data_IF_020114424375
#
_entry.id   IF_020114424375
#
_cell.length_a   1.000
_cell.length_b   1.000
_cell.length_c   1.000
_cell.angle_alpha   90.00
_cell.angle_beta   90.00
_cell.angle_gamma   90.00
#
_symmetry.space_group_name_H-M   'P 1'
#
loop_
_entity.id
_entity.type
_entity.pdbx_description
1 polymer ?
#
# COMPACT_ATOMS: atom_id res chain seq x y z
N UNK A 1 -5.71 -2.94 14.74
CA UNK A 1 -4.31 -2.42 15.48
C UNK A 1 -4.14 -1.15 15.20
N UNK A 2 -4.16 -0.53 14.10
CA UNK A 2 -3.35 0.86 14.05
C UNK A 2 -4.91 2.02 15.10
N UNK A 3 -5.90 2.03 15.33
CA UNK A 3 -6.58 2.72 15.94
C UNK A 3 -6.55 2.04 17.73
N UNK A 4 -7.12 1.08 18.23
CA UNK A 4 -7.24 0.46 19.27
C UNK A 4 -6.08 -0.84 19.47
N UNK A 5 -4.77 -0.56 19.36
CA UNK A 5 -3.73 -1.03 19.81
C UNK A 5 -3.94 -2.80 19.71
N UNK A 6 -4.63 -3.34 19.32
CA UNK A 6 -5.43 -4.95 19.76
C UNK A 6 -4.76 -5.35 18.73
N UNK A 7 -4.07 -6.64 19.36
CA UNK A 7 -3.08 -7.61 18.73
C UNK A 7 -3.56 -7.90 17.08
N UNK A 8 -2.89 -8.22 16.00
CA UNK A 8 -3.44 -8.72 14.49
C UNK A 8 -4.54 -9.56 14.35
N UNK A 9 -4.39 -11.08 15.40
CA UNK A 9 -5.78 -11.85 15.42
C UNK A 9 -6.54 -11.87 16.29
N UNK A 10 -6.73 -10.97 16.75
CA UNK A 10 -7.82 -10.47 17.30
C UNK A 10 -8.98 -9.75 16.63
N UNK A 11 -8.41 -8.70 15.67
CA UNK A 11 -8.88 -7.65 14.84
C UNK A 11 -9.68 -8.40 13.86
N UNK A 12 -8.52 -9.55 13.38
CA UNK A 12 -8.91 -10.48 12.31
C UNK A 12 -10.24 -11.09 12.29
N UNK A 13 -10.42 -11.36 13.38
CA UNK A 13 -11.38 -12.37 13.90
C UNK A 13 -12.38 -11.76 14.16
N UNK A 14 -12.52 -10.97 15.11
CA UNK A 14 -13.51 -9.53 14.57
C UNK A 14 -14.15 -9.25 13.62
N UNK A 15 -13.31 -9.07 12.59
CA UNK A 15 -13.43 -8.88 10.90
C UNK A 15 -14.55 -10.14 10.30
N UNK A 16 -14.05 -11.48 10.51
CA UNK A 16 -14.31 -12.22 10.17
C UNK A 16 -16.09 -12.91 10.45
N UNK A 17 -16.27 -12.82 12.18
CA UNK A 17 -17.31 -12.44 12.32
C UNK A 17 -18.28 -11.09 11.93
N UNK A 18 -18.29 -10.45 11.60
CA UNK A 18 -18.99 -9.29 11.33
C UNK A 18 -18.76 -9.25 9.58
N UNK A 19 -18.44 -10.49 8.77
CA UNK A 19 -18.29 -10.49 7.27
C UNK A 19 -17.88 -9.80 6.62
N UNK A 20 -16.66 -8.98 6.72
CA UNK A 20 -15.53 -8.01 6.21
C UNK A 20 -14.55 -8.84 5.92
N UNK A 21 -14.41 -10.20 6.65
CA UNK A 21 -12.98 -10.91 5.87
C UNK A 21 -13.62 -12.15 5.96
N UNK A 22 -13.17 -12.79 4.94
CA UNK A 22 -13.39 -14.14 4.58
C UNK A 22 -12.82 -15.34 5.65
N UNK A 23 -13.45 -16.86 5.74
CA UNK A 23 -12.46 -17.18 6.51
C UNK A 23 -10.84 -18.04 6.38
N UNK A 24 -10.94 -18.05 4.82
CA UNK A 24 -9.43 -17.94 4.66
C UNK A 24 -8.91 -16.12 4.36
N UNK A 25 -8.37 -15.36 5.02
CA UNK A 25 -8.32 -14.46 4.68
C UNK A 25 -6.73 -14.00 3.72
N UNK A 26 -6.05 -14.97 3.28
CA UNK A 26 -5.04 -14.59 2.77
C UNK A 26 -4.88 -13.61 1.09
N UNK A 27 -6.12 -13.66 0.75
CA UNK A 27 -6.54 -13.35 -0.34
C UNK A 27 -6.43 -11.63 0.05
N UNK A 28 -6.98 -11.20 1.20
CA UNK A 28 -7.36 -9.37 1.55
C UNK A 28 -5.79 -9.13 2.46
N UNK A 29 -5.51 -10.21 3.58
CA UNK A 29 -3.86 -9.51 3.95
C UNK A 29 -2.73 -9.66 3.09
N UNK A 30 -2.91 -10.49 2.65
CA UNK A 30 -1.36 -10.41 1.30
C UNK A 30 -1.71 -9.67 0.26
N UNK A 31 -3.16 -8.71 -0.40
CA UNK A 31 -3.10 -7.63 -0.90
C UNK A 31 -3.32 -8.17 -2.47
N UNK A 32 -4.15 -9.99 -2.60
CA UNK A 32 -4.32 -10.12 -3.90
C UNK A 32 -5.56 -9.40 -4.45
N UNK A 33 -6.26 -9.75 -3.43
CA UNK A 33 -7.80 -8.76 -3.81
C UNK A 33 -7.88 -7.14 -3.80
N UNK A 34 -6.97 -6.38 -3.96
CA UNK A 34 -6.10 -5.29 -4.05
C UNK A 34 -5.44 -5.16 -5.56
N UNK A 35 -4.58 -6.03 -5.66
CA UNK A 35 -3.72 -6.12 -6.88
C UNK A 35 -5.38 -6.22 -7.82
N UNK A 36 -6.02 -7.48 -7.60
CA UNK A 36 -7.27 -7.52 -8.81
C UNK A 36 -7.95 -5.96 -8.97
N UNK A 37 -8.41 -5.24 -7.90
CA UNK A 37 -8.81 -4.69 -8.05
C UNK A 37 -7.98 -2.92 -8.81
N UNK A 38 -6.60 -3.12 -8.50
CA UNK A 38 -5.95 -2.17 -9.45
C UNK A 38 -5.72 -2.52 -10.76
N UNK A 39 -5.41 -3.88 -11.08
CA UNK A 39 -5.47 -4.09 -12.43
C UNK A 39 -6.71 -3.71 -13.30
N UNK A 40 -7.81 -4.40 -12.89
CA UNK A 40 -9.17 -3.35 -13.57
C UNK A 40 -9.32 -1.82 -13.48
N UNK A 41 -8.78 -1.16 -12.51
CA UNK A 41 -8.73 0.37 -12.11
C UNK A 41 -7.72 0.67 -13.25
N UNK A 42 -6.95 0.28 -13.71
CA UNK A 42 -5.62 0.10 -14.31
C UNK A 42 -5.86 0.29 -15.94
N UNK A 43 -6.52 -0.41 -16.08
CA UNK A 43 -7.26 -0.77 -17.63
C UNK A 43 -8.44 -0.10 -17.91
N UNK A 44 -9.33 0.37 -16.75
CA UNK A 44 -9.65 1.67 -17.17
C UNK A 44 -9.31 3.02 -17.39
N UNK A 45 -8.02 3.02 -16.97
CA UNK A 45 -7.63 4.53 -16.37
C UNK A 45 -6.84 4.58 -18.29
N UNK A 46 -5.84 3.35 -18.34
CA UNK A 46 -4.68 3.11 -19.02
C UNK A 46 -4.98 2.62 -20.43
N UNK A 47 -6.08 2.06 -20.61
CA UNK A 47 -6.57 1.51 -22.15
C UNK A 47 -5.57 0.13 -21.92
N UNK A 48 -4.81 -0.63 -20.95
CA UNK A 48 -4.05 -1.83 -20.94
C UNK A 48 -4.17 -2.61 -19.55
N UNK A 49 -4.25 -3.88 -20.05
CA UNK A 49 -3.79 -5.14 -18.93
C UNK A 49 -2.98 -5.03 -18.26
N UNK A 50 -2.48 -5.20 -16.90
CA UNK A 50 -1.54 -5.83 -16.01
C UNK A 50 -1.48 -7.44 -15.95
N UNK A 51 -0.23 -7.49 -15.82
CA UNK A 51 -0.34 -8.98 -15.32
C UNK A 51 0.04 -8.95 -13.98
N UNK A 52 -1.77 -9.53 -13.66
CA UNK A 52 -1.52 -9.65 -11.90
C UNK A 52 -0.24 -10.02 -10.75
N UNK A 53 0.32 -11.09 -11.89
CA UNK A 53 1.60 -11.98 -10.86
C UNK A 53 2.85 -10.82 -10.97
N UNK A 54 2.66 -9.99 -11.59
CA UNK A 54 3.65 -8.97 -11.76
C UNK A 54 3.83 -7.90 -10.83
N UNK A 55 2.58 -7.40 -10.51
CA UNK A 55 2.33 -6.52 -9.38
C UNK A 55 2.60 -6.84 -7.85
N UNK A 56 4.22 -5.65 -7.76
CA UNK A 56 4.28 -5.86 -6.48
C UNK A 56 3.73 -5.91 -5.11
N UNK A 57 4.04 -6.83 -4.25
CA UNK A 57 2.93 -7.35 -2.83
C UNK A 57 3.85 -7.31 -2.00
N UNK A 58 5.32 -6.83 -2.12
CA UNK A 58 6.08 -6.61 -0.98
C UNK A 58 6.87 -5.35 -0.69
N UNK A 59 6.40 -4.58 0.70
CA UNK A 59 7.49 -3.88 0.69
C UNK A 59 8.81 -3.99 1.11
N UNK A 60 9.80 -3.49 0.58
CA UNK A 60 10.89 -4.05 0.85
C UNK A 60 11.72 -3.89 2.07
N UNK A 61 12.26 -4.84 2.43
CA UNK A 61 13.23 -5.07 3.64
C UNK A 61 14.66 -4.41 3.20
N UNK A 62 15.58 -4.16 4.40
CA UNK A 62 16.86 -4.23 4.33
C UNK A 62 17.89 -4.78 3.53
N UNK A 63 17.27 -6.29 3.79
CA UNK A 63 18.00 -7.64 2.83
C UNK A 63 17.38 -8.09 1.65
N UNK A 64 16.17 -7.87 1.51
CA UNK A 64 15.00 -7.99 0.21
C UNK A 64 14.16 -7.54 0.24
N UNK A 65 12.57 -8.82 0.24
CA UNK A 65 11.44 -8.05 -0.14
C UNK A 65 10.84 -8.30 1.48
N UNK A 66 10.43 -8.05 2.01
CA UNK A 66 9.75 -8.28 3.02
C UNK A 66 8.40 -9.38 2.75
N UNK A 67 7.49 -9.42 3.87
CA UNK A 67 5.98 -10.03 3.95
C UNK A 67 5.23 -9.45 2.67
N UNK A 68 4.43 -10.39 2.43
CA UNK A 68 3.32 -9.72 1.33
C UNK A 68 2.18 -8.68 2.28
N UNK A 69 2.04 -8.02 1.72
CA UNK A 69 0.43 -7.55 1.94
C UNK A 69 1.05 -6.92 3.50
N UNK A 70 0.17 -6.60 4.55
CA UNK A 70 0.40 -6.48 5.45
C UNK A 70 0.77 -7.25 6.89
N UNK A 71 1.02 -8.69 6.22
CA UNK A 71 1.49 -9.79 7.03
C UNK A 71 2.65 -9.56 7.72
N UNK A 72 2.98 -8.30 7.63
CA UNK A 72 5.13 -8.22 8.07
C UNK A 72 4.75 -7.49 9.14
N UNK A 73 3.40 -6.29 9.31
CA UNK A 73 3.08 -5.23 10.02
C UNK A 73 3.48 -5.34 11.07
N UNK A 74 4.16 -4.86 12.10
CA UNK A 74 3.92 -4.84 13.97
C UNK A 74 3.49 -4.03 14.39
N UNK A 75 3.22 -3.97 15.59
CA UNK A 75 2.78 -3.06 16.44
C UNK A 75 3.82 -1.60 16.82
N UNK A 76 4.82 -2.60 16.67
CA UNK A 76 5.84 -1.35 16.78
C UNK A 76 6.42 -0.23 15.57
N UNK A 77 6.40 -1.01 14.58
CA UNK A 77 5.80 -0.01 13.50
C UNK A 77 4.99 0.74 13.13
N UNK A 78 3.87 0.41 13.83
CA UNK A 78 2.16 0.93 13.85
C UNK A 78 2.13 2.23 14.80
N UNK A 79 3.04 1.89 16.27
CA UNK A 79 3.20 3.25 17.13
C UNK A 79 4.56 3.99 16.45
N UNK A 80 5.57 3.58 15.93
CA UNK A 80 6.69 4.13 15.44
C UNK A 80 6.28 5.02 14.27
N UNK A 81 5.26 4.58 13.39
CA UNK A 81 4.93 5.67 12.56
C UNK A 81 3.80 6.59 13.33
N UNK A 82 2.91 6.33 14.14
CA UNK A 82 1.77 7.27 14.78
C UNK A 82 2.44 8.43 14.91
N UNK A 83 4.07 8.18 16.32
CA UNK A 83 4.99 8.94 16.93
C UNK A 83 5.47 9.71 15.71
N UNK A 84 5.47 9.56 14.87
CA UNK A 84 5.73 10.13 13.37
C UNK A 84 4.45 11.46 12.74
N UNK A 85 3.60 11.03 12.95
CA UNK A 85 2.71 11.42 12.37
C UNK A 85 2.06 11.42 11.12
N UNK A 86 2.55 9.46 10.93
CA UNK A 86 2.06 8.53 10.13
C UNK A 86 1.09 7.37 10.40
N UNK A 87 0.73 7.14 9.36
CA UNK A 87 -0.20 5.53 10.18
C UNK A 87 0.00 4.55 8.52
N UNK A 88 0.24 3.49 8.77
CA UNK A 88 0.62 2.49 7.14
C UNK A 88 -0.64 2.18 6.99
N UNK A 89 -1.22 2.10 5.89
CA UNK A 89 -1.92 1.64 5.02
C UNK A 89 -1.62 0.80 3.87
N UNK A 90 -2.68 -0.29 3.52
CA UNK A 90 -2.43 -1.12 2.12
C UNK A 90 -2.37 -0.36 0.89
N UNK A 91 -1.69 0.44 0.42
CA UNK A 91 -2.15 1.37 -1.00
C UNK A 91 -1.60 0.52 -1.94
N UNK A 92 -2.79 0.55 -2.91
CA UNK A 92 -2.59 -0.09 -4.39
C UNK A 92 -2.55 1.15 -5.34
N UNK A 93 -1.64 1.43 -6.16
CA UNK A 93 -1.04 2.63 -7.03
C UNK A 93 -0.73 1.66 -8.38
N UNK A 94 -0.99 2.65 -9.21
CA UNK A 94 -0.33 2.68 -10.63
C UNK A 94 -0.28 3.69 -11.05
N UNK A 95 1.08 3.73 -12.07
CA UNK A 95 0.96 5.76 -12.63
C UNK A 95 1.47 4.82 -13.95
N UNK A 96 1.25 5.70 -15.01
CA UNK A 96 1.77 5.61 -16.46
C UNK A 96 3.69 6.78 -16.23
N UNK A 97 4.28 5.91 -16.89
CA UNK A 97 5.48 5.91 -16.98
C UNK A 97 5.93 6.35 -18.67
N UNK A 98 7.02 6.80 -19.08
CA UNK A 98 7.46 6.61 -20.23
C UNK A 98 7.54 5.49 -21.01
N UNK A 99 8.13 4.44 -20.34
CA UNK A 99 8.38 3.26 -20.72
C UNK A 99 7.18 1.88 -20.29
N UNK A 100 6.17 2.41 -19.76
CA UNK A 100 4.78 1.32 -18.89
C UNK A 100 3.97 1.67 -18.35
N UNK A 101 3.61 1.22 -17.20
CA UNK A 101 2.93 1.10 -16.19
C UNK A 101 3.67 0.64 -15.17
N UNK A 102 3.93 1.45 -13.95
CA UNK A 102 4.39 0.99 -12.97
C UNK A 102 3.12 1.10 -11.50
N UNK A 103 3.49 -0.35 -10.78
CA UNK A 103 2.49 -0.69 -10.23
C UNK A 103 2.74 -0.83 -8.93
N UNK A 104 2.02 -0.97 -7.81
CA UNK A 104 2.23 -1.85 -6.57
C UNK A 104 1.28 -2.02 -5.63
N UNK A 105 1.06 -2.77 -4.94
CA UNK A 105 -0.03 -2.93 -3.73
C UNK A 105 0.83 -3.54 -2.41
N UNK A 106 1.10 -2.45 -1.94
CA UNK A 106 2.45 -2.84 -0.63
C UNK A 106 1.74 -1.57 0.59
N UNK A 107 1.98 -2.19 1.98
CA UNK A 107 2.17 -1.08 3.09
C UNK A 107 2.84 0.25 2.91
N UNK A 108 2.28 1.13 2.76
CA UNK A 108 3.06 2.87 2.84
C UNK A 108 2.70 3.60 4.09
N UNK A 109 3.58 3.75 4.38
CA UNK A 109 3.21 5.10 4.93
C UNK A 109 2.76 5.90 5.03
N UNK A 110 1.76 6.97 5.30
CA UNK A 110 0.86 7.94 4.72
C UNK A 110 0.69 9.01 5.97
N UNK A 111 0.64 10.64 5.56
CA UNK A 111 0.42 11.08 6.96
C UNK A 111 -1.16 11.04 7.23
N UNK A 112 -1.00 10.83 8.53
CA UNK A 112 -2.18 10.50 9.58
C UNK A 112 -3.48 11.26 9.44
N UNK A 113 -2.85 12.61 9.06
CA UNK A 113 -4.02 13.87 8.72
C UNK A 113 -4.16 13.93 6.92
N UNK A 114 -3.79 12.94 6.25
CA UNK A 114 -3.88 12.68 4.77
C UNK A 114 -5.63 12.44 4.65
N UNK A 115 -6.42 12.67 3.14
CA UNK A 115 -7.23 11.65 3.01
C UNK A 115 -6.93 10.15 2.89
N UNK A 116 -5.99 9.55 2.78
CA UNK A 116 -5.79 8.11 3.72
C UNK A 116 -5.49 7.50 4.39
N UNK A 117 -4.61 8.32 5.16
CA UNK A 117 -4.85 8.19 6.81
C UNK A 117 -5.93 8.44 7.36
N UNK A 118 -7.08 9.04 7.21
CA UNK A 118 -8.43 9.15 7.74
C UNK A 118 -9.64 7.87 7.16
N UNK A 119 -9.12 7.23 5.84
CA UNK A 119 -9.77 5.79 5.59
C UNK A 119 -9.63 5.05 6.56
N UNK A 120 -10.96 4.49 7.13
CA UNK A 120 -10.77 3.65 8.34
C UNK A 120 -11.93 2.97 7.78
N UNK A 121 -12.16 1.70 8.79
CA UNK A 121 -12.98 0.48 8.84
C UNK A 121 -13.20 -0.13 7.51
N UNK A 122 -14.13 0.03 6.73
CA UNK A 122 -14.92 -0.83 5.27
C UNK A 122 -15.02 0.18 4.53
N UNK A 123 -14.65 1.52 5.04
CA UNK A 123 -14.37 2.57 3.65
C UNK A 123 -13.48 2.07 2.83
N UNK A 124 -13.54 1.97 1.24
CA UNK A 124 -12.42 2.04 0.73
C UNK A 124 -12.22 3.42 -0.17
N UNK A 125 -11.15 4.12 -0.66
CA UNK A 125 -11.07 5.31 -1.14
C UNK A 125 -10.32 5.29 -2.59
N UNK A 126 -10.27 5.84 -3.43
CA UNK A 126 -9.75 5.87 -4.86
C UNK A 126 -9.55 7.58 -5.08
N UNK A 127 -8.04 7.60 -5.23
CA UNK A 127 -7.40 8.96 -5.53
C UNK A 127 -6.92 8.73 -7.14
N UNK A 128 -7.31 10.02 -8.26
CA UNK A 128 -7.14 9.69 -9.28
C UNK A 128 -6.32 11.29 -9.79
N UNK A 129 -5.25 11.64 -10.37
CA UNK A 129 -4.62 12.19 -10.85
C UNK A 129 -4.35 12.24 -12.32
N UNK A 130 -5.04 13.28 -12.81
CA UNK A 130 -4.54 13.30 -14.18
C UNK A 130 -5.17 14.82 -14.70
N UNK A 131 -4.23 15.30 -15.86
CA UNK A 131 -4.41 16.34 -16.54
C UNK A 131 -5.27 16.62 -17.69
N UNK A 132 -5.50 17.74 -17.56
CA UNK A 132 -5.53 18.73 -16.81
C UNK A 132 -6.92 19.12 -15.33
N UNK A 133 -7.34 17.44 -15.01
CA UNK A 133 -8.48 17.46 -14.42
C UNK A 133 -8.02 17.82 -12.64
N UNK A 134 -6.76 17.82 -12.51
CA UNK A 134 -6.18 17.60 -11.17
C UNK A 134 -6.14 16.10 -10.50
N UNK A 135 -6.76 16.27 -9.18
CA UNK A 135 -7.29 15.27 -8.35
C UNK A 135 -8.57 14.94 -8.05
N UNK A 136 -9.13 13.64 -8.28
CA UNK A 136 -10.29 13.33 -8.16
C UNK A 136 -10.05 12.71 -7.28
N UNK A 137 -11.65 12.49 -5.84
CA UNK A 137 -10.93 11.62 -4.65
C UNK A 137 -12.70 10.54 -4.82
N UNK A 138 -12.72 9.70 -4.63
CA UNK A 138 -13.81 8.96 -4.82
C UNK A 138 -13.69 8.06 -3.13
N UNK A 139 -15.07 7.83 -2.17
CA UNK A 139 -14.92 6.96 -0.90
C UNK A 139 -16.51 6.39 -0.65
N UNK A 140 -16.03 5.34 -0.04
CA UNK A 140 -17.36 4.88 0.31
C UNK A 140 -16.96 3.09 0.81
N UNK A 141 -18.06 2.96 0.97
CA UNK A 141 -18.17 1.51 1.57
C UNK A 141 -17.65 0.51 0.46
N UNK A 142 -16.48 -0.38 1.01
CA UNK A 142 -15.60 -1.52 -0.11
C UNK A 142 -16.58 -2.54 0.22
N UNK A 143 -17.35 -3.11 1.47
CA UNK A 143 -17.37 -4.43 1.68
C UNK A 143 -18.66 -4.36 2.50
N UNK A 144 -19.58 -5.77 2.51
CA UNK A 144 -21.12 -5.51 3.28
C UNK A 144 -22.08 -5.95 2.63
N UNK A 145 -22.82 -6.61 2.66
CA UNK A 145 -24.30 -7.00 1.80
C UNK A 145 -24.85 -5.65 1.24
N UNK A 146 -24.84 -4.91 2.12
CA UNK A 146 -25.76 -3.33 1.19
C UNK A 146 -24.78 -2.75 0.51
N UNK A 147 -23.38 -2.86 0.80
CA UNK A 147 -22.97 -2.22 -0.66
C UNK A 147 -22.72 -3.26 -1.66
N UNK A 148 -22.41 -4.41 -1.69
CA UNK A 148 -22.49 -5.25 -2.33
C UNK A 148 -23.67 -5.88 -3.47
N UNK A 149 -25.18 -5.82 -2.50
CA UNK A 149 -26.54 -5.48 -2.81
C UNK A 149 -26.68 -4.71 -4.09
N UNK A 150 -26.04 -3.54 -3.15
CA UNK A 150 -25.98 -2.29 -4.22
C UNK A 150 -25.49 -2.10 -5.76
N UNK A 151 -24.28 -2.87 -5.91
CA UNK A 151 -23.49 -3.10 -7.27
C UNK A 151 -24.11 -3.88 -7.76
N UNK A 152 -24.59 -5.39 -7.24
CA UNK A 152 -24.90 -6.15 -7.95
C UNK A 152 -26.29 -5.32 -8.43
N UNK A 153 -27.41 -4.89 -7.93
CA UNK A 153 -28.45 -4.62 -8.37
C UNK A 153 -28.27 -3.15 -9.50
N UNK A 154 -27.09 -2.25 -9.21
CA UNK A 154 -26.92 -1.55 -10.64
C UNK A 154 -26.45 -2.26 -12.08
N UNK A 155 -25.36 -3.29 -12.18
CA UNK A 155 -25.31 -4.41 -13.07
C UNK A 155 -26.68 -4.50 -13.49
N UNK A 156 -27.38 -4.89 -12.70
CA UNK A 156 -28.78 -6.15 -13.62
C UNK A 156 -29.62 -5.01 -14.04
N UNK A 157 -30.03 -3.40 -13.24
CA UNK A 157 -30.49 -2.35 -13.88
C UNK A 157 -29.74 -1.70 -15.33
N UNK A 158 -28.15 -1.82 -15.35
CA UNK A 158 -27.61 -1.17 -16.68
C UNK A 158 -28.01 -2.54 -18.01
N UNK A 159 -28.15 -4.12 -17.35
CA UNK A 159 -28.45 -5.05 -18.16
C UNK A 159 -29.54 -4.83 -18.66
N UNK A 160 -30.42 -4.42 -17.95
CA UNK A 160 -32.41 -4.64 -18.13
C UNK A 160 -32.40 -3.19 -19.24
N UNK A 161 -31.72 -2.24 -19.23
CA UNK A 161 -31.94 -0.82 -20.18
C UNK A 161 -31.03 -1.38 -21.22
N UNK A 162 -29.77 -2.43 -21.68
CA UNK A 162 -29.62 -2.66 -22.53
C UNK A 162 -27.94 -1.62 -22.39
N UNK A 163 -27.40 -1.12 -21.53
CA UNK A 163 -26.16 -0.61 -21.43
C UNK A 163 -25.44 -1.88 -21.74
N UNK A 164 -24.21 -1.93 -22.87
CA UNK A 164 -23.35 -2.73 -23.14
C UNK A 164 -22.39 -2.80 -22.03
N UNK A 165 -21.15 -3.48 -22.52
CA UNK A 165 -19.93 -3.77 -21.36
C UNK A 165 -19.70 -2.10 -21.31
N UNK A 166 -19.18 -2.14 -19.40
CA UNK A 166 -19.16 -0.61 -18.47
C UNK A 166 -17.43 -0.65 -18.77
N UNK A 167 -16.84 -1.31 -19.76
CA UNK A 167 -15.48 -0.78 -20.27
C UNK A 167 -14.95 0.71 -20.66
N UNK A 168 -16.16 1.58 -20.87
CA UNK A 168 -16.20 2.84 -21.29
C UNK A 168 -15.74 3.24 -22.75
N UNK A 169 -16.61 2.05 -23.63
CA UNK A 169 -15.85 2.07 -24.85
C UNK A 169 -14.32 1.57 -25.16
N UNK A 170 -13.48 1.31 -24.15
CA UNK A 170 -12.31 0.92 -24.43
C UNK A 170 -12.20 -0.82 -25.55
N UNK A 171 -11.32 -0.46 -26.41
CA UNK A 171 -11.48 -1.85 -27.17
C UNK A 171 -11.10 -2.93 -26.80
N UNK A 172 -11.77 -4.40 -26.91
CA UNK A 172 -11.25 -5.50 -26.39
C UNK A 172 -9.58 -5.31 -26.10
N UNK A 173 -9.18 -6.09 -25.57
CA UNK A 173 -7.61 -6.20 -25.17
C UNK A 173 -7.11 -6.90 -26.17
N UNK A 174 -6.44 -6.80 -27.43
CA UNK A 174 -6.38 -7.99 -28.34
C UNK A 174 -4.44 -8.27 -28.31
N UNK A 175 -4.33 -7.56 -27.03
CA UNK A 175 -2.51 -8.47 -26.72
C UNK A 175 -2.70 -8.90 -25.49
N UNK A 176 -1.86 -9.51 -25.09
CA UNK A 176 -1.65 -10.36 -23.79
C UNK A 176 -1.06 -9.24 -22.87
N UNK A 177 -1.26 -9.61 -21.26
CA UNK A 177 -1.71 -8.43 -20.06
C UNK A 177 0.36 -7.82 -20.33
N UNK A 178 0.50 -6.77 -20.00
CA UNK A 178 1.82 -6.29 -19.62
C UNK A 178 2.23 -6.21 -18.00
N UNK A 179 3.93 -6.84 -18.51
CA UNK A 179 4.06 -6.81 -16.95
C UNK A 179 4.29 -4.80 -15.89
N UNK A 180 3.84 -5.23 -14.54
CA UNK A 180 4.12 -3.74 -14.76
C UNK A 180 5.67 -3.76 -13.83
N UNK A 181 5.71 -2.73 -13.89
CA UNK A 181 7.15 -1.75 -13.37
C UNK A 181 7.19 -2.02 -12.14
N UNK A 182 8.08 -1.61 -11.30
CA UNK A 182 8.43 -1.12 -9.68
C UNK A 182 8.32 0.44 -9.37
N UNK A 183 7.34 0.77 -8.94
CA UNK A 183 7.01 2.03 -8.27
C UNK A 183 8.14 2.22 -7.26
N UNK A 184 8.75 1.66 -6.61
CA UNK A 184 9.43 1.36 -5.21
C UNK A 184 11.52 2.09 -5.78
N UNK A 185 11.62 1.89 -7.04
CA UNK A 185 12.72 2.31 -7.91
C UNK A 185 13.34 3.69 -7.01
N UNK A 186 12.32 4.61 -7.50
CA UNK A 186 11.89 6.08 -7.63
C UNK A 186 12.73 6.03 -6.22
N UNK A 187 13.25 7.33 -6.10
CA UNK A 187 13.93 8.24 -4.95
C UNK A 187 12.48 8.70 -4.35
N UNK A 188 12.17 8.75 -2.48
CA UNK A 188 11.74 8.92 -2.08
C UNK A 188 11.91 8.77 -0.77
N UNK A 189 11.09 10.12 0.54
CA UNK A 189 10.87 8.99 1.68
C UNK A 189 10.76 7.69 2.04
N UNK A 190 11.43 7.28 3.12
CA UNK A 190 11.08 6.07 3.75
C UNK A 190 11.16 6.28 5.39
N UNK A 191 10.23 4.88 5.63
CA UNK A 191 9.55 5.04 6.78
C UNK A 191 10.22 3.60 7.35
N UNK A 192 11.02 3.64 8.63
CA UNK A 192 11.07 2.10 9.02
C UNK A 192 11.37 2.55 10.74
N UNK A 193 11.04 0.86 11.48
CA UNK A 193 11.38 0.60 13.05
C UNK A 193 12.85 0.33 12.98
N UNK A 194 13.39 0.72 13.75
CA UNK A 194 14.84 -0.21 13.95
C UNK A 194 15.57 -0.33 15.24
N UNK A 195 15.53 -1.48 15.78
CA UNK A 195 16.23 -1.88 17.05
C UNK A 195 17.42 -1.24 17.24
N UNK A 196 18.36 -1.82 18.04
CA UNK A 196 19.64 -1.31 18.47
C UNK A 196 20.67 -0.73 17.36
N UNK A 197 20.89 0.03 17.68
CA UNK A 197 22.35 0.36 16.58
C UNK A 197 23.64 -0.68 16.79
N UNK A 198 24.73 -0.54 15.96
CA UNK A 198 25.73 -0.37 16.64
C UNK A 198 26.18 1.00 16.66
N UNK A 199 27.46 0.85 17.73
CA UNK A 199 27.80 1.87 17.85
C UNK A 199 29.50 2.56 16.68
N UNK A 200 29.06 2.67 15.73
CA UNK A 200 29.55 3.78 14.77
C UNK A 200 28.90 5.15 14.51
N UNK A 201 29.56 5.15 13.53
CA UNK A 201 29.60 7.09 13.02
C UNK A 201 28.00 6.79 11.87
N UNK A 202 26.86 7.41 12.18
CA UNK A 202 25.44 7.83 12.06
C UNK A 202 25.87 8.14 10.30
N UNK A 203 25.54 7.39 9.68
CA UNK A 203 25.28 8.18 8.12
C UNK A 203 24.54 9.25 7.71
N UNK A 204 25.08 10.03 7.27
CA UNK A 204 24.37 11.53 6.78
C UNK A 204 23.02 11.74 6.28
N UNK A 205 22.35 10.14 5.93
CA UNK A 205 21.52 10.50 5.43
C UNK A 205 20.12 10.15 6.67
N UNK A 206 20.62 9.38 7.48
CA UNK A 206 20.35 8.53 8.87
C UNK A 206 20.12 10.05 9.76
N UNK A 207 21.45 10.91 9.94
CA UNK A 207 21.55 12.15 10.60
C UNK A 207 20.62 13.12 10.46
N UNK A 208 20.05 13.25 9.56
CA UNK A 208 18.97 14.19 8.80
C UNK A 208 17.33 13.63 8.58
N UNK A 209 17.42 12.09 8.70
CA UNK A 209 15.96 11.47 9.06
C UNK A 209 15.38 12.54 10.94
N UNK A 210 14.18 12.49 10.41
CA UNK A 210 13.33 12.40 11.16
C UNK A 210 12.96 11.50 11.84
N UNK A 211 13.68 11.44 13.66
CA UNK A 211 13.13 10.22 14.45
C UNK A 211 12.73 10.40 15.60
N UNK A 212 12.20 9.55 16.40
CA UNK A 212 11.56 8.95 17.64
C UNK A 212 12.13 7.83 18.79
N UNK A 213 11.95 8.31 19.63
CA UNK A 213 12.96 6.97 20.75
C UNK A 213 12.20 6.08 21.08
N UNK A 214 12.13 5.08 21.45
CA UNK A 214 10.97 4.16 22.05
C UNK A 214 12.77 3.35 22.79
N UNK A 215 11.72 2.44 23.99
CA UNK A 215 12.94 1.46 24.48
C UNK A 215 13.28 0.73 23.68
N UNK A 216 12.49 0.10 23.07
CA UNK A 216 13.28 -1.10 21.80
C UNK A 216 13.81 -0.73 20.76
N UNK A 217 13.82 0.38 20.28
CA UNK A 217 13.93 0.43 19.11
C UNK A 217 14.07 2.37 18.71
N UNK A 218 13.80 2.67 17.17
CA UNK A 218 13.83 3.84 17.19
C UNK A 218 12.55 3.93 15.57
N UNK A 219 12.08 4.86 14.84
CA UNK A 219 10.81 4.75 14.38
C UNK A 219 11.91 6.23 13.95
N UNK A 220 11.84 5.78 11.93
CA UNK A 220 13.07 6.80 11.29
C UNK A 220 12.07 7.38 10.42
N UNK A 221 11.98 8.49 9.98
CA UNK A 221 11.36 8.87 8.12
C UNK A 221 12.89 9.27 7.92
N UNK A 222 13.40 9.04 6.61
CA UNK A 222 14.66 9.30 5.81
C UNK A 222 13.92 10.65 4.97
N UNK A 223 15.23 11.49 5.18
CA UNK A 223 14.87 12.26 3.55
C UNK A 223 14.77 11.72 2.32
N UNK A 224 14.27 12.27 1.35
CA UNK A 224 14.47 11.79 0.15
C UNK A 224 15.25 10.65 -0.60
N UNK A 225 15.42 9.51 -0.55
CA UNK A 225 16.19 8.99 -0.88
C UNK A 225 15.87 7.38 -1.81
N UNK A 226 17.03 7.18 -2.80
CA UNK A 226 16.48 5.94 -3.28
C UNK A 226 16.85 4.42 -2.39
N UNK A 227 15.96 3.67 -2.75
CA UNK A 227 16.05 2.42 -1.74
C UNK A 227 17.09 1.64 -1.56
N UNK A 228 18.29 2.07 -2.38
CA UNK A 228 19.59 1.83 -2.81
C UNK A 228 20.37 2.20 -1.18
N UNK A 229 20.37 3.60 -1.33
CA UNK A 229 20.67 4.55 -0.32
C UNK A 229 20.31 4.07 0.71
N UNK A 230 19.11 4.30 0.98
CA UNK A 230 18.50 3.89 2.35
C UNK A 230 18.89 2.39 3.01
N UNK A 231 19.22 1.30 2.04
CA UNK A 231 19.70 0.28 2.37
C UNK A 231 21.15 0.34 2.82
N UNK A 232 21.98 0.97 2.18
CA UNK A 232 23.24 1.34 2.41
C UNK A 232 23.33 2.10 3.85
N UNK A 233 22.57 3.03 4.12
CA UNK A 233 22.46 3.99 5.10
C UNK A 233 22.55 2.94 6.12
N UNK A 234 21.38 2.21 6.65
CA UNK A 234 20.87 1.17 7.60
C UNK A 234 21.87 -0.03 7.74
N UNK A 235 22.25 -0.70 6.42
CA UNK A 235 23.03 -1.76 6.76
C UNK A 235 24.23 -1.09 7.11
N UNK A 236 24.60 0.27 7.57
CA UNK A 236 25.78 0.58 8.34
C UNK A 236 25.74 0.70 9.72
N UNK A 237 24.57 0.99 10.13
CA UNK A 237 24.09 0.76 11.82
C UNK A 237 23.76 -0.39 11.88
N UNK A 238 22.72 -0.83 11.57
CA UNK A 238 22.41 -1.84 12.24
C UNK A 238 23.06 -3.47 12.44
N UNK A 239 22.54 -4.47 13.29
CA UNK A 239 23.64 -5.64 12.96
C UNK A 239 23.44 -6.47 12.01
N UNK A 240 24.45 -7.12 11.59
CA UNK A 240 24.17 -8.05 10.59
C UNK A 240 23.07 -9.33 10.21
N UNK A 241 22.70 -9.39 11.32
CA UNK A 241 21.41 -10.28 11.13
C UNK A 241 20.07 -9.32 11.05
N UNK A 242 20.19 -8.03 11.19
CA UNK A 242 18.77 -7.53 10.96
C UNK A 242 18.43 -7.29 9.85
N UNK A 243 16.95 -7.67 10.19
CA UNK A 243 16.25 -7.41 8.71
C UNK A 243 15.16 -6.57 8.82
N UNK A 244 14.77 -5.24 8.28
CA UNK A 244 14.01 -4.45 8.99
C UNK A 244 12.90 -3.68 7.13
N UNK A 245 11.74 -4.03 7.82
CA UNK A 245 10.62 -3.21 6.22
C UNK A 245 10.86 -1.83 6.30
N UNK A 246 11.18 -1.35 4.84
CA UNK A 246 10.97 -0.21 4.23
C UNK A 246 9.81 -0.28 3.78
N UNK A 247 9.32 1.18 4.68
CA UNK A 247 7.81 1.58 3.94
C UNK A 247 8.25 2.20 3.24
N UNK A 248 7.86 2.46 1.69
CA UNK A 248 7.67 4.01 1.15
C UNK A 248 6.65 4.95 1.61
N UNK A 249 6.90 6.61 1.74
CA UNK A 249 6.22 7.72 2.55
C UNK A 249 5.42 7.76 1.06
N UNK A 250 4.59 8.22 1.65
CA UNK A 250 3.16 8.70 0.30
C UNK A 250 2.92 10.13 1.14
N UNK A 251 3.29 11.14 0.67
CA UNK A 251 3.36 12.67 1.30
C UNK A 251 2.62 13.69 0.41
#
# INVERSE_FOLDING_TARGET
MAQDGRPYAEVLADAQELGYAEADPTGDVEGDDAVNKLVILARLAFGRWLDPTTVGRRAPSLRGDGRPGITGVTDQELEGAAALGLTIKLLATATRSADGIEAAVVPTAVPADSPFGWTDGVTNRVEIEAEPLGTVRLAGPGAGGAATSSAILGDLVAIARGLGSTWAGLAPATGPAIAADSPLDRARRWYAFIGPTRDVEMPALLRSAASVEFEDGTAIRTPVATLADARAALGAVLPDDADVTLYPVDD
#
